data_IF_508373366460
#
_entry.id   IF_508373366460
#
_cell.length_a   1.000
_cell.length_b   1.000
_cell.length_c   1.000
_cell.angle_alpha   90.00
_cell.angle_beta   90.00
_cell.angle_gamma   90.00
#
_symmetry.space_group_name_H-M   'P 1'
#
loop_
_entity.id
_entity.type
_entity.pdbx_description
1 polymer ?
#
# COMPACT_ATOMS: atom_id res chain seq x y z
N UNK A 1 -18.16 1.23 0.62
CA UNK A 1 -16.31 0.39 0.95
C UNK A 1 -15.79 0.60 0.07
N UNK A 2 -14.95 1.84 -0.14
CA UNK A 2 -13.76 2.10 -1.09
C UNK A 2 -12.64 1.83 -0.65
N UNK A 3 -12.26 1.60 0.60
CA UNK A 3 -11.23 1.03 1.53
C UNK A 3 -11.04 -0.51 1.09
N UNK A 4 -12.15 -1.07 0.96
CA UNK A 4 -12.09 -2.33 0.22
C UNK A 4 -11.74 -2.85 -1.50
N UNK A 5 -12.33 -2.02 -1.74
CA UNK A 5 -12.27 -1.97 -3.36
C UNK A 5 -10.71 -1.90 -3.46
N UNK A 6 -10.14 -0.94 -3.00
CA UNK A 6 -9.01 -0.46 -3.11
C UNK A 6 -7.94 -1.44 -2.74
N UNK A 7 -8.11 -2.28 -1.18
CA UNK A 7 -7.76 -3.06 -1.03
C UNK A 7 -7.58 -4.21 -1.79
N UNK A 8 -8.49 -4.69 -2.65
CA UNK A 8 -8.86 -5.50 -3.35
C UNK A 8 -7.57 -5.68 -4.54
N UNK A 9 -7.75 -4.14 -5.09
CA UNK A 9 -6.82 -4.49 -6.33
C UNK A 9 -4.80 -4.63 -5.86
N UNK A 10 -4.48 -4.16 -4.65
CA UNK A 10 -3.27 -4.47 -4.06
C UNK A 10 -3.70 -5.73 -4.07
N UNK A 11 -4.88 -6.87 -3.64
CA UNK A 11 -4.22 -8.14 -3.84
C UNK A 11 -3.95 -8.66 -4.91
N UNK A 12 -4.54 -8.47 -5.96
CA UNK A 12 -4.86 -8.34 -7.58
C UNK A 12 -3.24 -8.33 -7.83
N UNK A 13 -2.69 -7.08 -7.17
CA UNK A 13 -1.45 -6.58 -7.72
C UNK A 13 -0.88 -8.11 -6.49
N UNK A 14 -0.69 -8.62 -5.78
CA UNK A 14 0.08 -9.29 -5.16
C UNK A 14 0.77 -10.69 -5.39
N UNK A 15 -1.01 -11.21 -5.80
CA UNK A 15 -1.38 -12.68 -6.60
C UNK A 15 -0.17 -12.63 -7.45
N UNK A 16 -0.34 -11.76 -8.23
CA UNK A 16 0.42 -11.54 -9.84
C UNK A 16 1.59 -11.64 -9.48
N UNK A 17 2.39 -11.12 -8.45
CA UNK A 17 3.45 -10.85 -7.97
C UNK A 17 3.56 -12.47 -7.51
N UNK A 18 3.18 -13.16 -6.39
CA UNK A 18 3.38 -14.51 -6.46
C UNK A 18 3.51 -15.29 -7.68
N UNK A 19 2.18 -15.40 -8.80
CA UNK A 19 2.78 -16.15 -9.64
C UNK A 19 3.93 -15.64 -10.33
N UNK A 20 4.32 -14.97 -10.95
CA UNK A 20 5.36 -14.29 -11.90
C UNK A 20 6.92 -14.19 -11.03
N UNK A 21 6.71 -14.27 -9.95
CA UNK A 21 7.93 -13.87 -9.08
C UNK A 21 7.64 -14.01 -7.34
N UNK A 22 7.49 -15.62 -7.36
CA UNK A 22 7.04 -15.94 -5.56
C UNK A 22 8.39 -16.10 -5.21
N UNK A 23 10.05 -16.19 -5.27
CA UNK A 23 10.65 -15.47 -4.51
C UNK A 23 11.61 -13.92 -4.50
N UNK A 24 10.81 -12.96 -4.84
CA UNK A 24 10.54 -11.45 -4.91
C UNK A 24 12.13 -10.94 -5.73
N UNK A 25 12.63 -12.21 -7.09
CA UNK A 25 13.96 -11.74 -7.35
C UNK A 25 13.86 -12.00 -9.08
N UNK A 26 12.71 -12.67 -9.39
CA UNK A 26 12.61 -13.19 -10.67
C UNK A 26 11.90 -11.49 -11.74
N UNK A 27 12.46 -11.90 -12.83
CA UNK A 27 11.91 -10.46 -13.64
C UNK A 27 10.65 -10.97 -14.02
N UNK A 28 9.30 -9.97 -14.17
CA UNK A 28 8.29 -10.37 -14.58
C UNK A 28 8.05 -10.13 -15.54
N UNK A 29 7.23 -10.22 -16.34
CA UNK A 29 6.81 -9.57 -17.77
C UNK A 29 6.25 -7.65 -17.41
N UNK A 30 6.87 -6.84 -18.14
CA UNK A 30 6.89 -5.98 -18.24
C UNK A 30 5.21 -5.12 -18.05
N UNK A 31 4.04 -5.69 -18.70
CA UNK A 31 2.93 -5.27 -18.38
C UNK A 31 2.71 -5.54 -16.67
N UNK A 32 2.77 -6.55 -16.03
CA UNK A 32 2.89 -7.32 -15.02
C UNK A 32 3.23 -5.99 -13.42
N UNK A 33 4.28 -5.30 -14.13
CA UNK A 33 4.99 -4.24 -13.49
C UNK A 33 3.76 -3.09 -13.44
N UNK A 34 3.60 -2.67 -15.11
CA UNK A 34 2.51 -1.40 -15.54
C UNK A 34 0.93 -1.88 -14.53
N UNK A 35 0.91 -3.19 -14.36
CA UNK A 35 -0.75 -3.41 -13.89
C UNK A 35 -0.45 -3.31 -12.03
N UNK A 36 0.41 -3.93 -11.64
CA UNK A 36 0.99 -3.37 -10.13
C UNK A 36 0.84 -1.89 -10.14
N UNK A 37 1.36 -1.12 -10.51
CA UNK A 37 1.43 0.07 -10.36
C UNK A 37 -0.14 0.59 -10.66
N UNK A 38 -0.68 0.35 -11.23
CA UNK A 38 -2.16 0.65 -11.92
C UNK A 38 -3.00 0.63 -10.89
N UNK A 39 -3.24 -0.58 -10.03
CA UNK A 39 -3.15 -1.16 -8.97
C UNK A 39 -3.22 -0.64 -7.86
N UNK A 40 -2.14 -0.05 -7.50
CA UNK A 40 -1.64 0.94 -6.51
C UNK A 40 -2.05 2.40 -6.71
N UNK A 41 -2.04 2.80 -7.28
CA UNK A 41 -2.71 4.27 -7.81
C UNK A 41 -4.07 4.10 -7.80
N UNK A 42 -4.78 2.99 -8.05
CA UNK A 42 -5.79 2.95 -7.84
C UNK A 42 -6.68 3.06 -6.24
N UNK A 43 -5.69 1.96 -5.57
CA UNK A 43 -5.68 1.79 -4.25
C UNK A 43 -5.18 3.17 -3.26
N UNK A 44 -4.65 3.93 -3.43
CA UNK A 44 -4.42 4.87 -3.26
C UNK A 44 -5.23 5.88 -2.99
N UNK A 45 -5.64 6.13 -4.09
CA UNK A 45 -6.98 7.14 -4.89
C UNK A 45 -8.42 6.68 -4.17
N UNK A 46 -8.54 5.44 -3.52
CA UNK A 46 -10.00 4.87 -3.40
C UNK A 46 -9.82 4.92 -1.78
N UNK A 47 -8.83 4.95 -1.49
CA UNK A 47 -7.96 5.37 0.08
C UNK A 47 -8.04 6.83 0.71
N UNK A 48 -7.77 7.52 0.08
CA UNK A 48 -8.21 9.51 -0.42
C UNK A 48 -8.87 9.58 -0.50
N UNK A 49 -10.08 9.06 -0.64
CA UNK A 49 -11.51 9.64 -1.01
C UNK A 49 -12.75 9.10 0.05
N UNK A 50 -12.18 7.49 0.66
CA UNK A 50 -13.57 6.81 1.59
C UNK A 50 -13.83 7.67 2.57
N UNK A 51 -12.93 8.22 3.59
CA UNK A 51 -13.29 9.02 4.84
C UNK A 51 -14.32 10.34 4.42
N UNK A 52 -13.86 10.55 3.02
CA UNK A 52 -14.77 11.96 2.73
C UNK A 52 -16.11 11.41 2.43
N UNK A 53 -16.06 9.98 1.49
CA UNK A 53 -17.19 9.31 1.43
C UNK A 53 -18.62 8.71 2.70
N UNK A 54 -17.48 8.20 3.57
CA UNK A 54 -18.55 8.07 5.05
C UNK A 54 -18.77 8.75 5.63
N UNK A 55 -17.81 10.14 5.31
CA UNK A 55 -18.88 11.90 6.33
C UNK A 55 -19.91 11.86 5.19
N UNK A 56 -19.86 11.98 3.63
CA UNK A 56 -20.58 12.26 3.11
C UNK A 56 -22.35 11.43 3.20
N UNK A 57 -22.07 9.97 3.27
CA UNK A 57 -23.15 9.16 3.66
C UNK A 57 -23.53 8.84 4.92
N UNK A 58 -23.42 9.31 6.03
CA UNK A 58 -23.24 9.27 7.21
C UNK A 58 -22.78 7.58 7.94
N UNK A 59 -22.02 7.20 7.37
CA UNK A 59 -21.04 6.06 7.63
C UNK A 59 -19.72 6.40 8.43
N UNK A 60 -19.76 7.57 9.07
CA UNK A 60 -18.43 7.18 9.88
C UNK A 60 -18.84 6.87 10.95
N UNK A 61 -17.49 6.28 11.61
CA UNK A 61 -17.80 5.48 12.93
C UNK A 61 -16.74 4.65 13.28
N UNK A 62 -16.27 4.57 14.65
CA UNK A 62 -15.08 3.48 14.73
C UNK A 62 -15.37 2.30 14.58
N UNK A 63 -15.96 1.86 13.68
CA UNK A 63 -16.22 0.56 13.29
C UNK A 63 -15.32 0.86 11.86
N UNK A 64 -15.73 1.73 11.29
CA UNK A 64 -15.19 2.16 9.62
C UNK A 64 -13.81 2.54 9.88
N UNK A 65 -13.53 2.90 10.47
CA UNK A 65 -12.14 3.97 10.98
C UNK A 65 -11.22 2.55 11.49
N UNK A 66 -11.66 1.48 12.33
CA UNK A 66 -10.75 -0.16 12.25
C UNK A 66 -10.90 -0.73 10.80
N UNK A 67 -11.95 -1.05 9.99
CA UNK A 67 -11.96 -1.43 9.13
C UNK A 67 -11.05 -1.28 8.53
N UNK A 68 -10.85 0.16 7.72
CA UNK A 68 -9.91 1.30 7.02
C UNK A 68 -8.56 0.71 7.55
N UNK A 69 -8.18 0.94 8.80
CA UNK A 69 -6.51 0.99 9.03
C UNK A 69 -6.46 -0.57 9.24
N UNK A 70 -7.26 -1.20 9.20
CA UNK A 70 -6.63 -2.97 8.87
C UNK A 70 -6.60 -3.29 7.90
N UNK A 71 -7.48 -2.80 6.47
CA UNK A 71 -7.20 -2.58 5.45
C UNK A 71 -5.49 -2.52 4.98
N UNK A 72 -5.52 -1.17 5.27
CA UNK A 72 -4.41 -0.18 5.20
C UNK A 72 -2.91 -1.12 6.01
N UNK A 73 -3.05 -1.89 6.89
CA UNK A 73 -1.88 -2.31 7.33
C UNK A 73 -1.50 -3.84 6.78
N UNK A 74 -2.77 -4.37 6.18
CA UNK A 74 -2.29 -5.25 5.16
C UNK A 74 -2.05 -5.38 4.07
N UNK A 75 -2.89 -3.95 3.16
CA UNK A 75 -2.40 -3.20 1.72
C UNK A 75 -0.28 -2.87 2.25
N UNK A 76 -0.21 -2.12 2.88
CA UNK A 76 0.78 -1.69 3.28
C UNK A 76 2.24 -2.76 2.98
N UNK A 77 1.74 -3.60 3.41
CA UNK A 77 3.02 -5.17 3.35
C UNK A 77 3.16 -5.86 2.16
N UNK A 78 1.77 -5.76 1.60
CA UNK A 78 1.51 -6.27 0.49
C UNK A 78 2.52 -5.46 -0.91
N UNK A 79 2.44 -4.44 -0.75
CA UNK A 79 2.63 -3.04 -1.59
C UNK A 79 4.28 -3.58 -1.60
N UNK A 80 4.68 -2.84 -0.34
CA UNK A 80 6.00 -3.25 -0.12
C UNK A 80 6.55 -4.43 -0.13
N UNK A 81 5.88 -5.75 -0.24
CA UNK A 81 6.79 -6.74 -0.97
C UNK A 81 6.34 -7.14 -2.44
N UNK A 82 5.64 -6.10 -3.00
CA UNK A 82 5.95 -5.92 -4.43
C UNK A 82 6.61 -4.75 -4.83
N UNK A 83 7.33 -3.96 -4.11
CA UNK A 83 8.16 -2.81 -4.22
C UNK A 83 9.41 -3.78 -4.15
N UNK A 84 9.78 -4.92 -3.12
CA UNK A 84 11.10 -5.57 -2.75
C UNK A 84 11.26 -6.45 -4.12
N UNK A 85 10.32 -7.32 -4.99
CA UNK A 85 10.57 -7.40 -6.10
C UNK A 85 10.65 -6.72 -7.26
N UNK A 86 10.13 -5.35 -7.32
CA UNK A 86 10.63 -4.55 -8.58
C UNK A 86 12.17 -4.33 -8.42
N UNK A 87 13.05 -4.56 -7.17
CA UNK A 87 14.40 -3.78 -6.32
C UNK A 87 14.84 -5.43 -6.51
N UNK A 88 14.20 -6.73 -7.45
CA UNK A 88 15.02 -7.65 -6.79
C UNK A 88 15.46 -8.17 -5.54
N UNK A 89 15.03 -8.17 -4.59
CA UNK A 89 15.55 -8.16 -3.31
C UNK A 89 15.61 -9.50 -2.82
N UNK A 90 15.11 -10.34 -3.81
CA UNK A 90 14.63 -11.81 -2.76
C UNK A 90 14.10 -12.03 -1.78
N UNK A 91 13.86 -13.33 -1.39
CA UNK A 91 13.98 -13.96 0.13
C UNK A 91 15.02 -13.38 1.03
N UNK A 92 15.16 -12.05 1.01
CA UNK A 92 16.71 -11.38 1.99
C UNK A 92 16.63 -10.55 3.31
N UNK A 93 17.27 -10.47 3.66
CA UNK A 93 17.37 -9.30 4.70
C UNK A 93 16.98 -7.91 4.09
N UNK A 94 17.39 -7.56 3.41
CA UNK A 94 16.95 -6.63 2.25
C UNK A 94 15.45 -6.18 2.15
N UNK A 95 14.84 -7.28 1.61
CA UNK A 95 13.59 -7.35 1.16
C UNK A 95 12.23 -6.74 3.47
N UNK A 96 13.26 -7.94 3.95
CA UNK A 96 12.72 -7.88 5.93
C UNK A 96 13.20 -5.77 5.80
N UNK A 97 13.75 -5.59 5.82
CA UNK A 97 14.49 -4.09 6.02
C UNK A 97 13.50 -3.58 5.49
N UNK A 98 13.27 -3.29 4.06
CA UNK A 98 12.65 -2.84 3.57
C UNK A 98 11.06 -2.42 4.07
N UNK A 99 10.75 -4.11 4.83
CA UNK A 99 9.18 -4.12 5.26
C UNK A 99 9.11 -3.52 6.34
N UNK A 100 9.90 -3.60 7.20
CA UNK A 100 10.23 -2.90 8.51
C UNK A 100 10.35 -1.54 8.58
N UNK A 101 10.94 -0.84 7.72
CA UNK A 101 11.38 0.67 7.69
C UNK A 101 9.69 0.83 7.22
N UNK A 102 9.24 0.82 6.07
CA UNK A 102 8.36 1.38 5.39
C UNK A 102 7.16 1.15 6.54
N UNK A 103 6.74 0.31 6.60
CA UNK A 103 5.57 0.21 8.41
C UNK A 103 6.08 0.77 9.46
N UNK A 104 7.07 1.65 9.72
CA UNK A 104 7.56 2.51 10.86
C UNK A 104 6.72 4.01 11.18
N UNK A 105 6.44 4.29 9.39
CA UNK A 105 5.57 5.36 9.63
C UNK A 105 4.40 5.21 10.03
N UNK A 106 3.37 4.11 9.58
CA UNK A 106 2.27 3.65 9.91
C UNK A 106 1.93 3.13 11.40
N UNK A 107 3.22 2.14 11.95
CA UNK A 107 2.99 2.06 13.11
C UNK A 107 2.99 3.49 13.92
N UNK A 108 4.00 4.27 13.83
CA UNK A 108 4.32 5.27 15.10
C UNK A 108 2.76 6.35 14.62
N UNK A 109 2.52 6.58 13.43
CA UNK A 109 1.10 7.31 13.59
C UNK A 109 0.28 6.65 13.94
N UNK A 110 -0.41 5.35 13.98
CA UNK A 110 -1.41 4.62 14.76
C UNK A 110 -1.04 4.67 16.22
N UNK A 111 0.06 4.51 16.82
CA UNK A 111 0.65 5.01 18.01
C UNK A 111 0.17 6.26 18.86
N UNK A 112 0.85 7.06 18.10
CA UNK A 112 0.33 8.77 18.26
C UNK A 112 -0.96 8.96 18.63
N UNK A 113 -2.08 8.41 17.48
CA UNK A 113 -3.35 8.38 17.78
C UNK A 113 -3.48 7.70 18.40
N UNK A 114 -3.35 6.64 18.69
CA UNK A 114 -3.64 5.51 20.23
C UNK A 114 -3.69 6.36 21.38
N UNK A 115 -2.43 7.47 22.00
CA UNK A 115 -2.04 8.03 23.15
C UNK A 115 -3.14 9.00 23.08
N UNK A 116 -2.99 9.83 21.89
CA UNK A 116 -3.75 11.55 21.84
C UNK A 116 -5.34 11.40 21.45
N UNK A 117 -5.89 10.09 20.86
CA UNK A 117 -7.01 10.47 20.24
C UNK A 117 -7.41 11.11 18.93
N UNK A 118 -6.03 11.43 18.12
CA UNK A 118 -6.25 12.26 16.99
C UNK A 118 -5.12 11.85 16.21
N UNK A 119 -5.69 11.77 15.13
CA UNK A 119 -4.55 11.22 13.95
C UNK A 119 -4.46 12.71 13.15
N UNK A 120 -3.07 12.77 13.16
CA UNK A 120 -2.78 13.84 12.85
C UNK A 120 -1.09 13.62 11.19
N UNK A 121 -2.50 13.85 10.23
CA UNK A 121 -1.97 13.77 8.64
C UNK A 121 -1.05 15.11 8.34
N UNK A 122 0.23 15.17 8.58
CA UNK A 122 1.03 16.26 7.87
C UNK A 122 0.61 16.61 6.44
N UNK A 123 1.46 17.71 6.10
CA UNK A 123 1.51 18.00 4.88
C UNK A 123 2.84 16.96 3.74
N UNK A 124 3.42 15.94 4.31
CA UNK A 124 4.11 14.92 4.41
C UNK A 124 4.22 14.08 5.22
N UNK A 125 2.84 13.00 4.94
CA UNK A 125 2.42 11.88 5.56
C UNK A 125 2.88 10.34 5.70
N UNK A 126 4.10 10.26 4.72
CA UNK A 126 4.72 9.40 4.49
C UNK A 126 4.23 7.96 3.73
N UNK A 127 2.96 7.70 3.69
CA UNK A 127 2.01 6.51 3.64
C UNK A 127 1.77 6.91 1.97
N UNK A 128 1.51 8.54 1.65
CA UNK A 128 1.21 9.26 0.35
C UNK A 128 2.15 9.23 -0.22
N UNK A 129 3.17 9.71 0.10
CA UNK A 129 4.78 9.78 -0.72
C UNK A 129 5.50 8.39 -0.97
N UNK A 130 5.25 7.61 -0.39
CA UNK A 130 5.85 5.71 -0.29
C UNK A 130 4.92 5.02 -1.66
N UNK A 131 3.74 4.99 -1.12
CA UNK A 131 2.64 4.88 -2.56
C UNK A 131 2.89 5.75 -3.96
N UNK A 132 3.29 6.60 -4.22
CA UNK A 132 3.24 8.00 -5.02
C UNK A 132 4.49 7.01 -5.73
N UNK A 133 5.64 6.85 -4.90
CA UNK A 133 6.92 6.37 -5.14
C UNK A 133 6.76 4.67 -5.97
N UNK A 134 6.06 4.36 -4.78
CA UNK A 134 6.09 2.66 -5.35
C UNK A 134 5.55 2.52 -7.00
N UNK A 135 4.71 3.37 -6.69
CA UNK A 135 3.87 3.49 -8.57
C UNK A 135 4.74 3.93 -9.33
N UNK A 136 5.13 4.81 -9.21
CA UNK A 136 6.28 5.47 -10.41
C UNK A 136 7.03 4.62 -10.46
N UNK A 137 7.48 3.99 -9.80
CA UNK A 137 8.43 2.62 -10.11
C UNK A 137 8.15 1.22 -10.63
N UNK A 138 7.61 1.20 -10.25
CA UNK A 138 6.49 -0.14 -11.00
C UNK A 138 6.32 0.43 -12.48
N UNK A 139 5.61 1.46 -12.26
CA UNK A 139 5.44 1.46 -13.83
C UNK A 139 6.29 2.14 -15.13
N UNK A 140 7.71 2.90 -14.12
CA UNK A 140 8.95 3.10 -15.10
C UNK A 140 9.65 1.56 -15.31
N UNK A 141 9.19 0.70 -14.32
CA UNK A 141 10.13 -0.46 -14.23
C UNK A 141 9.27 -1.86 -15.82
N UNK A 142 8.43 -1.31 -15.70
CA UNK A 142 7.71 -1.62 -16.94
C UNK A 142 8.24 -1.45 -18.53
N UNK A 143 8.37 -0.02 -18.41
CA UNK A 143 9.32 0.79 -19.89
C UNK A 143 10.53 -0.10 -20.21
N UNK A 144 11.60 -0.61 -19.49
CA UNK A 144 12.97 -0.50 -19.64
C UNK A 144 13.09 -2.11 -19.26
#
# INVERSE_FOLDING_TARGET
MLTLLGSLHVLIAYILNCIYAPNLNEHMPSWVYIVQGCCLWIYMTLDAIDGKQARRTGQSGPLGELFDHGCDSLTAGLALTIQATSLLYGCTWKTVTLIMLGLTNFYVSTLEEYHTGILYIGYFSGPVEGLIFETLTLITTGFY
#
